data_IF_088648935296
#
_entry.id   IF_088648935296
#
_cell.length_a   1.000
_cell.length_b   1.000
_cell.length_c   1.000
_cell.angle_alpha   90.00
_cell.angle_beta   90.00
_cell.angle_gamma   90.00
#
_symmetry.space_group_name_H-M   'P 1'
#
loop_
_entity.id
_entity.type
_entity.pdbx_description
1 polymer ?
#
# COMPACT_ATOMS: atom_id res chain seq x y z
N UNK A 1 14.53 -4.05 5.01
CA UNK A 1 14.55 -5.57 3.59
C UNK A 1 15.85 -6.54 4.70
N UNK A 2 17.04 -6.19 4.84
CA UNK A 2 17.68 -6.98 5.63
C UNK A 2 17.09 -8.33 6.51
N UNK A 3 16.27 -7.94 7.34
CA UNK A 3 15.18 -8.36 8.15
C UNK A 3 14.38 -10.12 7.29
N UNK A 4 14.28 -9.58 6.16
CA UNK A 4 13.17 -10.10 5.57
C UNK A 4 13.96 -11.16 4.51
N UNK A 5 14.87 -10.29 3.92
CA UNK A 5 15.94 -11.36 3.74
C UNK A 5 16.33 -12.36 3.95
N UNK A 6 16.72 -12.42 5.91
CA UNK A 6 16.70 -12.91 6.28
C UNK A 6 15.98 -14.31 6.20
N UNK A 7 14.54 -14.12 7.00
CA UNK A 7 13.70 -14.93 6.87
C UNK A 7 13.44 -15.86 5.87
N UNK A 8 13.19 -14.78 4.41
CA UNK A 8 12.78 -15.56 2.84
C UNK A 8 13.74 -16.45 2.75
N UNK A 9 15.23 -16.57 3.33
CA UNK A 9 16.45 -17.30 3.06
C UNK A 9 16.15 -18.77 3.69
N UNK A 10 15.71 -18.13 4.59
CA UNK A 10 15.68 -19.35 5.34
C UNK A 10 14.43 -20.12 5.61
N UNK A 11 13.44 -19.74 5.48
CA UNK A 11 12.27 -20.24 5.48
C UNK A 11 11.73 -20.45 3.86
N UNK A 12 12.47 -20.40 3.04
CA UNK A 12 12.19 -21.05 1.88
C UNK A 12 13.55 -21.65 0.65
N UNK A 13 14.33 -21.63 1.98
CA UNK A 13 15.94 -22.31 1.10
C UNK A 13 16.49 -21.87 0.15
N UNK A 14 16.14 -20.36 -0.10
CA UNK A 14 16.28 -19.85 -1.34
C UNK A 14 17.49 -18.51 -1.27
N UNK A 15 18.56 -18.37 -2.13
CA UNK A 15 19.14 -16.62 -2.02
C UNK A 15 18.55 -15.75 -2.53
N UNK A 16 18.14 -14.87 -1.69
CA UNK A 16 17.64 -13.13 -2.23
C UNK A 16 18.94 -12.10 -2.10
N UNK A 17 19.43 -11.61 -3.11
CA UNK A 17 19.94 -10.65 -3.00
C UNK A 17 19.38 -9.39 -2.87
N UNK A 18 20.15 -7.91 -1.96
CA UNK A 18 19.60 -7.17 -1.88
C UNK A 18 20.07 -5.98 -2.64
N UNK A 19 19.64 -5.63 -3.70
CA UNK A 19 19.77 -4.21 -4.65
C UNK A 19 19.51 -3.54 -4.51
N UNK A 20 20.62 -2.45 -3.68
CA UNK A 20 20.06 -1.51 -2.75
C UNK A 20 20.42 -0.23 -3.77
N UNK A 21 19.63 0.99 -4.09
CA UNK A 21 19.63 1.77 -4.84
C UNK A 21 19.00 3.29 -4.43
N UNK A 22 19.71 4.24 -5.35
CA UNK A 22 18.89 5.59 -5.07
C UNK A 22 17.51 5.72 -4.61
N UNK A 23 16.42 6.40 -4.59
CA UNK A 23 15.49 6.61 -4.79
C UNK A 23 14.75 6.55 -5.78
N UNK A 24 15.17 7.56 -6.54
CA UNK A 24 14.79 8.02 -7.80
C UNK A 24 15.03 6.60 -8.60
N UNK A 25 16.41 6.44 -8.53
CA UNK A 25 16.72 4.62 -9.40
C UNK A 25 15.83 3.45 -9.34
N UNK A 26 15.34 3.82 -8.03
CA UNK A 26 14.67 2.63 -8.09
C UNK A 26 13.20 2.45 -7.90
N UNK A 27 12.86 3.66 -8.41
CA UNK A 27 11.17 4.01 -8.63
C UNK A 27 11.40 4.08 -10.31
N UNK A 28 12.72 4.22 -10.87
CA UNK A 28 12.78 4.27 -12.28
C UNK A 28 12.83 2.82 -12.51
N UNK A 29 13.73 1.65 -11.89
CA UNK A 29 13.84 0.62 -12.70
C UNK A 29 12.19 0.01 -11.98
N UNK A 30 11.47 0.19 -10.81
CA UNK A 30 10.47 -0.58 -10.74
C UNK A 30 9.41 -0.19 -12.07
N UNK A 31 9.29 0.77 -12.55
CA UNK A 31 8.11 1.70 -13.75
C UNK A 31 9.12 0.85 -15.33
N UNK A 32 10.52 0.40 -15.28
CA UNK A 32 10.46 -0.04 -16.15
C UNK A 32 10.60 -2.06 -16.10
N UNK A 33 9.92 -2.37 -15.10
CA UNK A 33 9.81 -4.02 -14.68
C UNK A 33 11.19 -4.33 -14.22
N UNK A 34 12.52 -3.82 -14.34
CA UNK A 34 13.79 -4.36 -13.51
C UNK A 34 13.89 -4.47 -12.43
N UNK A 35 12.74 -5.51 -12.03
CA UNK A 35 13.33 -6.92 -10.58
C UNK A 35 12.43 -7.71 -10.59
N UNK A 36 12.85 -8.65 -9.91
CA UNK A 36 12.13 -9.72 -9.63
C UNK A 36 11.11 -9.40 -8.32
N UNK A 37 11.40 -8.68 -7.27
CA UNK A 37 11.06 -8.36 -6.41
C UNK A 37 11.32 -7.08 -5.88
N UNK A 38 10.17 -6.32 -5.51
CA UNK A 38 10.55 -4.49 -4.98
C UNK A 38 9.79 -4.56 -3.89
N UNK A 39 10.39 -3.46 -2.82
CA UNK A 39 9.47 -2.90 -2.23
C UNK A 39 8.56 -1.42 -2.71
N UNK A 40 7.34 -1.85 -2.35
CA UNK A 40 6.24 -0.72 -2.44
C UNK A 40 6.00 -0.33 -1.38
N UNK A 41 5.59 0.95 -1.39
CA UNK A 41 4.68 1.64 0.07
C UNK A 41 3.51 2.84 -0.34
N UNK A 42 2.64 2.54 0.00
CA UNK A 42 1.66 3.46 -0.15
C UNK A 42 1.24 4.51 0.68
N UNK A 43 0.25 5.49 0.63
CA UNK A 43 -0.09 6.12 1.94
C UNK A 43 -1.46 6.73 1.02
N UNK A 44 -2.32 6.21 1.28
CA UNK A 44 -3.87 6.47 0.47
C UNK A 44 -4.40 7.77 0.76
N UNK A 45 -5.22 8.56 -0.72
CA UNK A 45 -4.91 9.75 -0.98
C UNK A 45 -6.19 10.02 -0.75
N UNK A 46 -7.13 8.98 -0.27
CA UNK A 46 -8.70 9.17 0.47
C UNK A 46 -8.86 7.80 0.86
N UNK A 47 -10.00 8.30 1.99
CA UNK A 47 -10.46 7.35 3.08
C UNK A 47 -11.27 6.61 2.56
N UNK A 48 -10.91 5.39 1.43
CA UNK A 48 -11.79 3.94 0.74
C UNK A 48 -10.04 2.85 0.42
N UNK A 49 -10.87 1.81 1.07
CA UNK A 49 -10.06 0.67 0.37
C UNK A 49 -9.56 0.50 -0.91
N UNK A 50 -10.84 1.14 -1.65
CA UNK A 50 -10.56 1.05 -3.27
C UNK A 50 -9.07 2.06 -3.67
N UNK A 51 -8.57 3.01 -2.71
CA UNK A 51 -7.40 3.53 -3.07
C UNK A 51 -5.74 2.54 -2.95
N UNK A 52 -6.18 1.10 -2.31
CA UNK A 52 -5.08 0.21 -2.67
C UNK A 52 -5.40 -0.54 -3.53
N UNK A 53 -6.90 -0.97 -3.63
CA UNK A 53 -7.08 -1.87 -5.34
C UNK A 53 -7.09 -1.37 -6.40
N UNK A 54 -7.58 -0.02 -6.60
CA UNK A 54 -7.55 0.01 -7.87
C UNK A 54 -5.84 0.62 -8.23
N UNK A 55 -4.89 0.79 -7.88
CA UNK A 55 -3.54 0.82 -8.10
C UNK A 55 -2.93 -0.45 -8.49
N UNK A 56 -3.18 -1.99 -8.61
CA UNK A 56 -3.08 -2.80 -9.27
C UNK A 56 -3.86 -3.31 -10.43
N UNK A 57 -4.91 -2.63 -11.00
CA UNK A 57 -5.29 -2.97 -11.64
C UNK A 57 -4.92 -2.62 -13.27
N UNK A 58 -5.19 -3.58 -14.52
CA UNK A 58 -4.67 -3.76 -15.88
C UNK A 58 -4.37 -1.98 -16.19
N UNK A 59 -5.31 -1.29 -16.13
CA UNK A 59 -4.80 0.42 -16.75
C UNK A 59 -4.26 1.16 -15.70
N UNK A 60 -3.84 0.76 -14.42
CA UNK A 60 -3.77 1.66 -13.71
C UNK A 60 -1.89 2.21 -13.71
N UNK A 61 -1.47 3.53 -13.90
CA UNK A 61 -0.20 3.80 -14.08
C UNK A 61 0.42 3.63 -12.92
N UNK A 62 -0.16 3.18 -11.89
CA UNK A 62 0.32 2.70 -10.24
C UNK A 62 0.72 1.14 -10.35
N UNK A 63 0.37 0.85 -11.45
CA UNK A 63 1.10 -1.09 -11.40
C UNK A 63 2.43 -1.05 -12.09
N UNK A 64 3.17 -1.13 -11.21
CA UNK A 64 4.89 -0.93 -11.48
C UNK A 64 4.82 -2.75 -11.70
N UNK A 65 3.96 -3.18 -10.91
CA UNK A 65 3.92 -5.19 -11.26
C UNK A 65 3.74 -5.84 -12.01
N UNK A 66 2.82 -4.72 -13.39
CA UNK A 66 2.48 -4.92 -14.20
C UNK A 66 1.04 -6.46 -14.52
N UNK A 67 0.44 -6.07 -13.69
CA UNK A 67 -0.34 -7.05 -13.45
C UNK A 67 -1.12 -6.90 -14.61
N UNK A 68 -1.87 -8.16 -15.14
CA UNK A 68 -3.10 -8.14 -16.38
C UNK A 68 -3.67 -9.31 -15.67
N UNK A 69 -4.55 -9.08 -15.59
CA UNK A 69 -5.68 -10.31 -14.58
C UNK A 69 -7.24 -9.34 -14.50
N UNK A 70 -7.80 -10.06 -15.79
CA UNK A 70 -8.93 -9.62 -15.65
C UNK A 70 -10.21 -9.68 -14.88
N UNK A 71 -10.07 -10.71 -14.41
CA UNK A 71 -10.89 -11.08 -12.60
C UNK A 71 -10.87 -10.04 -11.55
N UNK A 72 -9.69 -9.59 -11.98
CA UNK A 72 -8.90 -8.60 -10.93
C UNK A 72 -10.23 -7.61 -10.98
N UNK A 73 -9.53 -7.06 -12.41
CA UNK A 73 -9.97 -5.56 -13.07
C UNK A 73 -11.91 -5.50 -13.25
N UNK A 74 -12.05 -6.81 -13.09
CA UNK A 74 -13.46 -7.15 -13.02
C UNK A 74 -13.80 -6.85 -11.69
N UNK A 75 -13.32 -7.34 -10.54
CA UNK A 75 -13.71 -7.28 -9.34
C UNK A 75 -13.52 -5.61 -8.64
N UNK A 76 -12.39 -4.92 -9.14
CA UNK A 76 -12.20 -3.52 -8.64
C UNK A 76 -13.55 -2.73 -9.71
N UNK A 77 -14.14 -3.21 -10.73
CA UNK A 77 -14.69 -2.07 -11.58
C UNK A 77 -16.08 -2.47 -11.20
N UNK A 78 -16.43 -3.81 -10.50
CA UNK A 78 -17.98 -4.05 -9.85
C UNK A 78 -17.84 -3.35 -8.12
N UNK A 79 -16.59 -3.39 -7.22
CA UNK A 79 -16.50 -2.88 -6.46
C UNK A 79 -16.86 -1.24 -6.64
N UNK A 80 -16.22 -0.89 -7.70
CA UNK A 80 -16.99 0.90 -7.92
C UNK A 80 -17.86 1.12 -8.16
N UNK A 81 -19.07 0.24 -8.77
CA UNK A 81 -20.38 0.08 -9.16
C UNK A 81 -21.32 -0.34 -8.28
N UNK A 82 -21.06 -0.63 -7.31
CA UNK A 82 -21.87 -1.51 -6.02
C UNK A 82 -22.32 -0.27 -4.88
N UNK A 83 -23.30 0.33 -4.87
CA UNK A 83 -23.93 0.97 -3.46
C UNK A 83 -24.30 0.50 -2.85
N UNK A 84 -24.18 -0.40 -2.65
CA UNK A 84 -24.41 -1.71 -0.98
C UNK A 84 -23.48 -1.26 -0.49
N UNK A 85 -23.23 -0.94 0.39
CA UNK A 85 -21.70 -0.96 1.46
C UNK A 85 -21.63 -2.63 1.92
N UNK A 86 -22.15 -3.59 2.12
CA UNK A 86 -22.48 -5.08 2.61
C UNK A 86 -21.61 -5.65 1.18
N UNK A 87 -22.53 -5.71 0.29
CA UNK A 87 -21.92 -6.18 -1.13
C UNK A 87 -20.89 -5.70 -1.56
N UNK A 88 -20.47 -4.06 -1.63
CA UNK A 88 -19.19 -3.40 -2.24
C UNK A 88 -17.86 -4.05 -1.04
N UNK A 89 -17.72 -4.17 0.22
CA UNK A 89 -17.13 -4.95 0.99
C UNK A 89 -16.89 -6.19 0.91
N UNK A 90 -17.52 -7.18 0.35
CA UNK A 90 -17.67 -8.18 0.21
C UNK A 90 -16.97 -8.32 -1.39
N UNK A 91 -16.99 -7.18 -1.93
CA UNK A 91 -16.55 -7.24 -3.54
C UNK A 91 -14.90 -6.79 -3.30
N UNK A 92 -14.92 -5.96 -2.59
CA UNK A 92 -13.28 -5.60 -2.12
C UNK A 92 -12.52 -7.02 -1.69
N UNK A 93 -13.05 -7.28 -0.82
CA UNK A 93 -12.62 -8.77 0.16
C UNK A 93 -11.86 -9.44 -0.91
N UNK A 94 -12.69 -10.09 -1.98
CA UNK A 94 -12.80 -10.48 -3.02
C UNK A 94 -11.68 -10.16 -3.92
N UNK A 95 -11.20 -9.26 -4.34
CA UNK A 95 -10.58 -8.48 -5.07
C UNK A 95 -8.97 -8.56 -4.21
N UNK A 96 -9.00 -8.06 -2.86
CA UNK A 96 -8.00 -8.49 -1.85
C UNK A 96 -7.28 -9.91 -1.81
N UNK A 97 -8.37 -10.71 -1.47
CA UNK A 97 -7.93 -11.98 -1.43
C UNK A 97 -7.53 -12.57 -2.80
N UNK A 98 -7.73 -12.20 -3.96
CA UNK A 98 -7.08 -12.79 -5.65
C UNK A 98 -5.75 -12.04 -5.40
N UNK A 99 -5.78 -10.43 -5.43
CA UNK A 99 -4.42 -9.98 -5.22
C UNK A 99 -3.54 -10.70 -4.23
N UNK A 100 -3.37 -11.14 -2.99
CA UNK A 100 -2.61 -11.37 -2.57
C UNK A 100 -2.29 -12.82 -1.79
N UNK A 101 -3.52 -13.76 -1.87
CA UNK A 101 -3.96 -15.08 -1.37
C UNK A 101 -3.72 -15.82 -3.08
N UNK A 102 -4.85 -15.88 -3.46
CA UNK A 102 -4.94 -16.91 -4.61
C UNK A 102 -3.70 -16.55 -5.86
N UNK A 103 -3.28 -15.01 -6.10
CA UNK A 103 -2.48 -14.89 -7.15
C UNK A 103 -0.66 -14.54 -6.69
N UNK A 104 -0.94 -14.13 -5.09
CA UNK A 104 -0.14 -13.74 -4.33
C UNK A 104 0.80 -12.59 -5.41
N UNK A 105 0.25 -11.74 -6.06
CA UNK A 105 1.03 -10.82 -7.03
C UNK A 105 1.98 -9.54 -5.93
N UNK A 106 1.32 -9.37 -4.70
CA UNK A 106 1.57 -8.41 -3.81
C UNK A 106 1.55 -8.84 -2.49
N UNK A 107 2.57 -8.71 -1.53
CA UNK A 107 3.12 -9.41 -0.14
C UNK A 107 2.96 -8.40 0.61
N UNK A 108 1.59 -7.73 1.65
CA UNK A 108 1.49 -7.04 2.27
C UNK A 108 2.63 -6.94 3.34
N UNK A 109 3.28 -6.20 4.05
CA UNK A 109 4.24 -6.79 5.52
C UNK A 109 3.84 -5.72 6.36
N UNK A 110 3.34 -4.66 6.21
CA UNK A 110 3.08 -3.91 7.95
C UNK A 110 2.57 -2.83 7.31
N UNK A 111 1.50 -2.30 7.99
CA UNK A 111 0.79 -0.91 8.04
C UNK A 111 1.58 0.31 8.68
N UNK A 112 2.40 1.14 8.01
CA UNK A 112 2.99 2.49 8.64
C UNK A 112 2.44 2.93 9.86
N UNK A 113 2.63 3.76 11.10
CA UNK A 113 2.57 4.36 12.04
C UNK A 113 3.37 5.32 11.90
N UNK A 114 1.85 7.03 11.91
CA UNK A 114 2.45 8.40 11.89
C UNK A 114 3.28 8.44 13.69
N UNK A 115 4.54 8.77 13.90
CA UNK A 115 5.05 9.03 14.94
C UNK A 115 5.26 10.39 15.16
N UNK A 116 4.81 11.04 15.80
CA UNK A 116 4.68 12.49 16.27
C UNK A 116 5.25 12.93 17.67
N UNK A 117 6.30 13.64 17.97
CA UNK A 117 6.79 14.14 18.99
C UNK A 117 6.59 15.44 18.86
N UNK A 118 5.60 15.63 20.48
CA UNK A 118 4.60 16.81 20.60
C UNK A 118 5.03 17.58 21.74
N UNK A 119 5.00 19.13 21.50
CA UNK A 119 6.09 19.80 22.77
C UNK A 119 4.56 19.65 24.10
N UNK A 120 5.21 19.12 25.49
CA UNK A 120 3.98 19.87 26.21
C UNK A 120 3.24 21.21 26.09
N UNK A 121 4.18 22.40 25.36
CA UNK A 121 4.01 23.56 25.93
C UNK A 121 2.68 24.23 24.66
N UNK A 122 2.20 23.49 23.80
CA UNK A 122 1.19 23.47 22.90
C UNK A 122 0.05 22.10 23.19
N UNK A 123 -1.23 22.37 22.94
CA UNK A 123 -2.06 21.50 22.94
C UNK A 123 -3.05 21.75 21.64
N UNK A 124 -4.05 20.94 21.65
CA UNK A 124 -5.18 20.79 19.69
C UNK A 124 -4.41 20.22 18.68
N UNK A 125 -3.34 19.38 19.12
CA UNK A 125 -3.38 18.23 17.96
C UNK A 125 -4.13 17.20 17.88
N UNK A 126 -4.42 17.56 16.26
CA UNK A 126 -5.49 16.35 15.64
C UNK A 126 -4.94 16.04 14.04
N UNK A 127 -5.23 14.67 14.22
CA UNK A 127 -5.09 13.72 12.97
C UNK A 127 -6.46 14.03 12.17
N UNK A 128 -6.23 14.02 10.88
CA UNK A 128 -7.18 13.82 9.96
C UNK A 128 -7.32 12.38 9.32
N UNK A 129 -8.41 11.83 8.78
CA UNK A 129 -8.31 10.20 8.08
C UNK A 129 -7.21 9.96 7.45
N UNK A 130 -6.49 10.37 6.98
CA UNK A 130 -5.31 10.52 5.85
C UNK A 130 -4.01 10.61 7.02
N UNK A 131 -4.12 10.61 8.04
CA UNK A 131 -2.85 10.84 9.35
C UNK A 131 -2.44 12.21 9.29
N UNK A 132 -2.63 13.45 8.79
CA UNK A 132 -1.93 14.52 8.89
C UNK A 132 -2.63 15.32 9.83
N UNK A 133 -1.70 15.84 10.49
CA UNK A 133 -1.72 17.03 11.34
C UNK A 133 -2.27 18.11 11.19
N UNK A 134 -3.51 18.17 11.75
CA UNK A 134 -4.73 19.33 11.65
C UNK A 134 -3.86 20.40 12.38
N UNK A 135 -3.11 21.60 12.08
CA UNK A 135 -2.61 22.59 12.44
C UNK A 135 -3.19 23.74 13.10
N UNK A 136 -4.52 23.96 12.42
CA UNK A 136 -5.54 25.12 12.92
C UNK A 136 -6.07 25.04 14.46
N UNK A 137 -5.81 23.91 15.21
CA UNK A 137 -6.66 23.73 16.41
C UNK A 137 -4.93 23.86 17.51
N UNK A 138 -3.93 23.98 17.24
CA UNK A 138 -2.93 24.28 17.92
C UNK A 138 -2.75 25.74 18.60
N UNK A 139 -2.94 25.60 19.96
CA UNK A 139 -2.71 26.36 21.19
C UNK A 139 -1.48 26.29 21.81
N UNK A 140 -0.91 27.34 22.32
CA UNK A 140 -0.49 27.29 23.84
C UNK A 140 -1.04 26.54 24.99
N UNK A 141 -0.54 25.68 26.10
CA UNK A 141 -1.09 24.78 27.05
C UNK A 141 -0.59 26.09 27.80
N UNK A 142 -2.15 25.83 28.56
CA UNK A 142 -2.31 26.78 30.01
C UNK A 142 -1.13 26.77 31.29
#
# INVERSE_FOLDING_TARGET
AQAIQAQVNSALNINVELNGMESQVCVSERKSGNFDMTRHNWTADYDDAMDYLLMWTSTSGLNDAGIKDADYDKLCEDATAELDETKRNTIMHDAEKLLVTDKAYVAPLATNKTICLLNPKYTGYSFDSSGQILLKFIKAAE
#
